data_IF_768676443527
#
_entry.id   IF_768676443527
#
_cell.length_a   1.000
_cell.length_b   1.000
_cell.length_c   1.000
_cell.angle_alpha   90.00
_cell.angle_beta   90.00
_cell.angle_gamma   90.00
#
_symmetry.space_group_name_H-M   'P 1'
#
loop_
_entity.id
_entity.type
_entity.pdbx_description
1 polymer ?
#
# COMPACT_ATOMS: atom_id res chain seq x y z
N UNK A 1 -0.40 3.57 -8.69
CA UNK A 1 0.38 2.64 -8.22
C UNK A 1 1.69 1.50 -8.20
N UNK A 2 2.91 1.69 -7.26
CA UNK A 2 3.67 0.88 -7.76
C UNK A 2 4.17 0.16 -6.48
N UNK A 3 4.26 -1.23 -6.15
CA UNK A 3 4.69 -1.86 -5.14
C UNK A 3 5.95 -2.12 -5.25
N UNK A 4 6.77 -2.53 -4.22
CA UNK A 4 8.48 -2.81 -4.45
C UNK A 4 8.52 -3.80 -3.87
N UNK A 5 8.26 -5.06 -4.61
CA UNK A 5 8.42 -5.93 -3.88
C UNK A 5 10.11 -6.21 -3.47
N UNK A 6 10.92 -5.54 -3.79
CA UNK A 6 12.45 -5.46 -2.94
C UNK A 6 12.29 -5.16 -1.74
N UNK A 7 11.22 -4.74 -1.01
CA UNK A 7 10.95 -4.43 0.80
C UNK A 7 9.83 -5.07 0.94
N UNK A 8 10.68 -6.38 2.35
CA UNK A 8 9.66 -6.79 3.01
C UNK A 8 8.31 -6.20 3.39
N UNK A 9 8.30 -5.15 3.82
CA UNK A 9 7.07 -4.42 4.68
C UNK A 9 7.64 -2.89 4.33
N UNK A 10 6.24 -2.06 3.60
CA UNK A 10 6.57 -1.06 3.12
C UNK A 10 4.59 -0.35 3.21
N UNK A 11 5.56 0.64 4.43
CA UNK A 11 3.98 1.83 4.35
C UNK A 11 4.31 3.12 4.02
N UNK A 12 2.99 2.88 3.07
CA UNK A 12 2.93 4.73 2.26
C UNK A 12 1.51 5.56 2.18
N UNK A 13 1.46 6.45 1.62
CA UNK A 13 0.41 6.94 1.35
C UNK A 13 0.63 7.69 -0.14
N UNK A 14 -0.69 7.08 -0.56
CA UNK A 14 -1.38 7.23 -1.75
C UNK A 14 -2.47 7.72 -1.99
N UNK A 15 -3.32 8.52 -2.84
CA UNK A 15 -4.26 9.49 -3.06
C UNK A 15 -5.16 8.49 -4.06
N UNK A 16 -6.44 8.17 -3.49
CA UNK A 16 -7.25 7.23 -4.41
C UNK A 16 -7.37 8.17 -5.80
N UNK A 17 -7.59 7.69 -6.75
CA UNK A 17 -8.15 8.11 -8.20
C UNK A 17 -9.34 7.72 -8.69
N UNK A 18 -10.12 7.84 -7.38
CA UNK A 18 -11.86 7.46 -7.90
C UNK A 18 -11.73 9.06 -6.79
N UNK A 19 -11.95 8.68 -5.68
CA UNK A 19 -12.96 9.90 -4.30
C UNK A 19 -11.67 11.14 -3.98
N UNK A 20 -9.93 11.20 -4.36
CA UNK A 20 -8.72 11.97 -4.21
C UNK A 20 -8.63 12.17 -2.69
N UNK A 21 -9.11 11.07 -1.99
CA UNK A 21 -8.85 11.09 -0.46
C UNK A 21 -7.46 10.01 -0.47
N UNK A 22 -6.57 10.50 0.55
CA UNK A 22 -5.46 9.77 1.24
C UNK A 22 -6.12 8.06 1.56
N UNK A 23 -5.41 7.21 1.21
CA UNK A 23 -4.89 5.73 1.37
C UNK A 23 -3.70 5.42 2.37
N UNK A 24 -3.65 5.22 3.15
CA UNK A 24 -2.42 4.54 3.50
C UNK A 24 -2.23 2.93 3.55
N UNK A 25 -1.56 2.33 2.72
CA UNK A 25 -1.36 1.17 1.91
C UNK A 25 -0.06 0.51 2.77
N UNK A 26 0.26 -0.64 2.76
CA UNK A 26 0.99 -1.66 3.85
C UNK A 26 0.66 -2.76 3.41
N UNK A 27 1.68 -2.66 1.74
CA UNK A 27 1.67 -4.17 1.40
C UNK A 27 2.85 -4.90 2.19
N UNK A 28 3.20 -6.39 2.31
CA UNK A 28 4.27 -7.25 2.76
C UNK A 28 4.69 -8.71 1.68
N UNK A 29 5.87 -8.26 1.61
CA UNK A 29 6.24 -9.28 0.45
C UNK A 29 7.11 -10.45 1.03
N UNK A 30 7.43 -11.72 0.87
CA UNK A 30 8.16 -12.65 0.89
C UNK A 30 8.54 -13.41 -0.20
N UNK A 31 9.95 -14.04 -0.39
CA UNK A 31 10.02 -14.03 -1.28
C UNK A 31 9.72 -12.99 -2.66
N UNK A 32 9.91 -12.04 -2.67
CA UNK A 32 9.20 -11.17 -3.85
C UNK A 32 7.62 -11.50 -4.37
N UNK A 33 6.96 -12.86 -3.05
CA UNK A 33 5.55 -12.49 -3.25
C UNK A 33 4.75 -12.17 -2.69
N UNK A 34 3.39 -11.15 -2.42
CA UNK A 34 2.65 -10.36 -2.44
C UNK A 34 2.16 -11.50 -0.95
N UNK A 35 2.32 -11.40 0.00
CA UNK A 35 1.71 -12.44 1.23
C UNK A 35 0.64 -11.80 2.04
N UNK A 36 0.52 -10.02 1.99
CA UNK A 36 -0.22 -9.59 2.55
C UNK A 36 -0.40 -8.02 2.32
N UNK A 37 -1.74 -7.62 2.19
CA UNK A 37 -2.23 -6.72 1.62
C UNK A 37 -2.93 -5.59 2.43
N UNK A 38 -2.59 -4.62 3.20
CA UNK A 38 -3.80 -4.16 3.87
C UNK A 38 -4.14 -2.24 3.18
N UNK A 39 -5.23 -1.67 2.92
CA UNK A 39 -5.36 -0.47 2.48
C UNK A 39 -6.53 -0.29 3.19
N UNK A 40 -6.23 1.56 4.20
CA UNK A 40 -6.70 1.92 5.15
C UNK A 40 -7.11 3.34 4.69
N UNK A 41 -8.46 3.75 4.48
CA UNK A 41 -8.82 5.36 4.35
C UNK A 41 -8.40 5.80 5.47
N UNK A 42 -7.63 6.97 5.21
CA UNK A 42 -7.12 7.79 6.82
C UNK A 42 -7.97 9.47 6.66
N UNK A 43 -8.63 9.13 6.02
CA UNK A 43 -10.14 10.41 6.29
C UNK A 43 -9.43 11.65 7.32
N UNK A 44 -8.89 12.49 6.66
CA UNK A 44 -8.53 13.79 7.76
C UNK A 44 -9.31 14.58 8.06
#
# INVERSE_FOLDING_TARGET
>A
MILDSSVRQQTYIEDCEVCCNPIEISPQFEESTLVAFQAQSIEQ
#
